data_IF_491402654277
#
_entry.id   IF_491402654277
#
_cell.length_a   1.000
_cell.length_b   1.000
_cell.length_c   1.000
_cell.angle_alpha   90.00
_cell.angle_beta   90.00
_cell.angle_gamma   90.00
#
_symmetry.space_group_name_H-M   'P 1'
#
loop_
_entity.id
_entity.type
_entity.pdbx_description
1 polymer ?
#
# COMPACT_ATOMS: atom_id res chain seq x y z
N UNK A 1 22.34 2.90 25.41
CA UNK A 1 21.43 3.64 25.86
C UNK A 1 20.87 4.81 24.79
N UNK A 2 21.81 4.84 23.91
CA UNK A 2 21.76 5.99 22.92
C UNK A 2 21.64 5.73 21.29
N UNK A 3 21.93 4.55 21.13
CA UNK A 3 21.64 4.33 19.31
C UNK A 3 20.53 3.81 18.87
N UNK A 4 19.61 2.97 19.79
CA UNK A 4 18.32 2.81 19.19
C UNK A 4 17.39 3.95 18.87
N UNK A 5 17.26 5.61 19.68
CA UNK A 5 16.58 6.52 18.88
C UNK A 5 17.45 7.13 17.55
N UNK A 6 18.00 6.96 17.61
CA UNK A 6 18.96 7.58 16.34
C UNK A 6 17.97 6.55 15.04
N UNK A 7 17.99 5.78 14.86
CA UNK A 7 17.01 5.46 13.61
C UNK A 7 15.98 5.32 13.32
N UNK A 8 15.13 5.28 14.62
CA UNK A 8 13.62 6.23 14.97
C UNK A 8 13.57 7.49 14.00
N UNK A 9 14.24 8.34 14.34
CA UNK A 9 14.58 9.51 14.01
C UNK A 9 14.84 9.35 12.20
N UNK A 10 15.43 9.06 12.09
CA UNK A 10 15.77 8.62 10.23
C UNK A 10 14.30 8.80 9.61
N UNK A 11 13.63 7.85 9.66
CA UNK A 11 12.57 7.13 9.11
C UNK A 11 11.76 8.38 8.99
N UNK A 12 11.41 8.80 9.96
CA UNK A 12 10.26 10.17 10.37
C UNK A 12 10.94 11.41 9.25
N UNK A 13 12.20 11.52 9.17
CA UNK A 13 12.84 12.39 7.95
C UNK A 13 12.26 11.70 6.78
N UNK A 14 12.54 10.77 6.20
CA UNK A 14 11.71 10.63 5.17
C UNK A 14 10.61 10.61 4.80
N UNK A 15 9.25 10.40 6.05
CA UNK A 15 7.99 10.44 5.78
C UNK A 15 7.81 11.81 5.60
N UNK A 16 8.67 13.49 6.22
CA UNK A 16 8.67 14.53 5.98
C UNK A 16 9.16 14.69 4.88
N UNK A 17 9.88 13.96 4.14
CA UNK A 17 10.37 13.92 2.90
C UNK A 17 9.37 13.88 1.62
N UNK A 18 8.93 13.11 2.24
CA UNK A 18 7.26 12.41 1.37
C UNK A 18 6.23 12.99 1.38
N UNK A 19 5.86 14.01 2.55
CA UNK A 19 4.45 14.92 2.71
C UNK A 19 5.59 16.38 2.00
N UNK A 20 6.88 16.93 1.66
CA UNK A 20 7.39 17.79 0.83
C UNK A 20 7.71 17.34 -0.41
N UNK A 21 7.18 16.19 -0.78
CA UNK A 21 7.48 15.82 -2.00
C UNK A 21 6.15 15.62 -2.84
N UNK A 22 5.29 15.35 -1.87
CA UNK A 22 3.71 15.85 -2.32
C UNK A 22 3.18 17.38 -2.62
N UNK A 23 3.85 18.55 -1.79
CA UNK A 23 3.73 19.69 -1.79
C UNK A 23 4.75 20.59 -2.40
N UNK A 24 5.86 20.03 -3.14
CA UNK A 24 6.55 21.11 -3.98
C UNK A 24 5.85 20.57 -5.32
N UNK A 25 4.82 21.17 -5.94
CA UNK A 25 4.29 20.99 -6.80
C UNK A 25 5.48 21.87 -7.97
N UNK A 26 6.31 21.35 -9.21
CA UNK A 26 7.17 21.77 -10.01
C UNK A 26 6.09 22.83 -10.85
N UNK A 27 6.49 23.97 -11.13
CA UNK A 27 5.96 25.14 -11.95
C UNK A 27 6.18 24.95 -13.21
N UNK A 28 5.72 23.44 -14.16
CA UNK A 28 5.55 22.91 -15.26
C UNK A 28 4.67 24.81 -15.81
N UNK A 29 5.82 25.21 -16.75
CA UNK A 29 5.45 26.16 -18.18
C UNK A 29 4.16 25.42 -19.07
N UNK A 30 3.26 26.00 -18.97
CA UNK A 30 2.36 25.70 -20.12
C UNK A 30 3.12 25.59 -21.56
N UNK A 31 2.36 23.92 -22.41
CA UNK A 31 2.75 24.52 -24.20
C UNK A 31 1.58 23.39 -24.22
N UNK A 32 0.94 23.62 -24.86
CA UNK A 32 -0.40 22.91 -26.41
C UNK A 32 -1.28 22.52 -25.73
N UNK A 33 -2.59 23.32 -26.14
CA UNK A 33 -4.16 22.77 -26.07
C UNK A 33 -3.96 21.61 -26.92
N UNK A 34 -4.51 20.54 -26.55
CA UNK A 34 -5.34 19.17 -27.36
C UNK A 34 -6.51 19.23 -26.70
N UNK A 35 -7.66 18.59 -27.42
CA UNK A 35 -8.84 18.50 -27.40
C UNK A 35 -9.72 18.38 -25.89
N UNK A 36 -10.31 19.37 -25.57
CA UNK A 36 -10.86 19.10 -24.17
C UNK A 36 -11.79 17.75 -23.98
N UNK A 37 -10.98 17.04 -23.44
CA UNK A 37 -11.43 15.59 -22.52
C UNK A 37 -12.67 16.45 -21.93
N UNK A 38 -13.60 15.71 -21.58
CA UNK A 38 -14.85 16.26 -20.76
C UNK A 38 -14.44 15.62 -19.35
N UNK A 39 -13.94 16.34 -18.59
CA UNK A 39 -13.61 15.27 -17.65
C UNK A 39 -14.80 15.26 -16.20
N UNK A 40 -15.99 15.65 -16.81
CA UNK A 40 -17.18 15.52 -15.71
C UNK A 40 -17.27 13.85 -14.68
N UNK A 41 -16.49 13.17 -15.28
CA UNK A 41 -16.78 12.01 -14.31
C UNK A 41 -16.42 11.93 -12.44
N UNK A 42 -17.13 11.94 -11.68
CA UNK A 42 -16.73 11.61 -10.54
C UNK A 42 -15.98 10.38 -9.76
N UNK A 43 -15.10 10.17 -9.18
CA UNK A 43 -14.41 8.68 -8.62
C UNK A 43 -15.77 8.85 -7.55
N UNK A 44 -16.05 7.02 -7.76
CA UNK A 44 -16.84 6.62 -6.87
C UNK A 44 -16.36 6.34 -5.50
N UNK A 45 -15.08 6.67 -5.19
CA UNK A 45 -14.66 6.75 -3.97
C UNK A 45 -13.93 8.10 -3.34
N UNK A 46 -13.64 8.65 -2.28
CA UNK A 46 -13.06 9.96 -1.98
C UNK A 46 -11.79 9.91 -1.42
N UNK A 47 -12.16 8.35 -0.08
CA UNK A 47 -10.73 8.08 0.50
C UNK A 47 -9.79 6.60 -0.20
N UNK A 48 -8.89 6.70 -0.02
CA UNK A 48 -8.29 5.17 -0.70
C UNK A 48 -6.83 5.30 0.38
N UNK A 49 -7.04 4.20 0.57
CA UNK A 49 -5.99 3.00 1.31
C UNK A 49 -5.28 2.36 1.27
N UNK A 50 -3.98 2.79 0.84
CA UNK A 50 -3.20 1.93 -0.67
C UNK A 50 -1.87 0.89 0.37
N UNK A 51 -2.12 0.08 0.50
CA UNK A 51 -1.75 -1.10 1.46
C UNK A 51 -1.03 -1.71 0.50
N UNK A 52 -0.06 -2.03 1.32
CA UNK A 52 1.76 -2.94 0.41
C UNK A 52 2.08 -3.81 1.71
N UNK A 53 1.63 -5.37 1.99
CA UNK A 53 2.04 -6.51 3.50
C UNK A 53 3.46 -6.91 2.70
N UNK A 54 4.78 -7.08 3.57
CA UNK A 54 5.72 -7.67 3.37
C UNK A 54 5.46 -9.21 4.19
N UNK A 55 6.44 -9.90 4.23
CA UNK A 55 5.55 -11.08 4.23
C UNK A 55 7.10 -11.97 4.67
N UNK A 56 7.09 -12.95 5.82
CA UNK A 56 7.92 -13.90 5.34
C UNK A 56 8.37 -14.92 3.95
N UNK A 57 9.40 -15.43 3.73
CA UNK A 57 9.75 -16.12 2.44
C UNK A 57 10.79 -16.75 2.29
N UNK A 58 11.36 -17.33 1.30
CA UNK A 58 12.23 -18.36 1.19
C UNK A 58 12.61 -17.66 -0.46
N UNK A 59 13.88 -18.19 -1.38
CA UNK A 59 14.36 -18.14 -2.19
C UNK A 59 13.96 -19.51 -2.65
N UNK A 60 13.68 -20.64 -2.16
CA UNK A 60 13.20 -21.60 -2.93
C UNK A 60 11.91 -21.85 -3.52
N UNK A 61 11.69 -21.40 -4.57
CA UNK A 61 10.12 -20.91 -5.22
C UNK A 61 8.62 -21.01 -4.09
N UNK A 62 8.36 -20.25 -2.64
CA UNK A 62 8.01 -19.85 -2.08
C UNK A 62 7.12 -21.03 -1.67
N UNK A 63 8.21 -22.07 -0.84
CA UNK A 63 7.97 -23.27 -0.06
C UNK A 63 7.79 -23.03 1.06
N UNK A 64 8.35 -22.32 2.06
CA UNK A 64 7.80 -21.37 3.43
C UNK A 64 6.32 -21.20 3.10
N UNK A 65 5.87 -22.33 3.63
CA UNK A 65 4.53 -22.04 4.00
C UNK A 65 4.39 -22.44 5.93
N UNK A 66 3.02 -21.55 6.22
CA UNK A 66 2.46 -20.40 5.90
C UNK A 66 3.09 -19.44 5.59
N UNK A 67 3.42 -18.78 4.71
CA UNK A 67 3.81 -17.01 5.04
C UNK A 67 3.27 -16.38 5.80
N UNK A 68 3.60 -15.29 6.80
CA UNK A 68 3.68 -14.64 7.76
C UNK A 68 3.15 -13.11 7.31
N UNK A 69 2.93 -11.93 7.63
CA UNK A 69 3.17 -10.55 7.36
C UNK A 69 4.18 -10.15 8.97
N UNK A 70 5.20 -9.15 8.41
CA UNK A 70 5.85 -8.98 8.86
C UNK A 70 6.09 -7.37 8.59
N UNK A 71 5.89 -6.84 8.18
CA UNK A 71 5.37 -5.19 7.75
C UNK A 71 3.82 -5.50 7.39
N UNK A 72 2.81 -4.08 7.67
CA UNK A 72 2.11 -3.42 7.79
C UNK A 72 1.58 -2.06 7.04
N UNK A 73 2.21 -1.76 6.42
CA UNK A 73 2.28 -0.05 5.91
C UNK A 73 0.50 0.16 5.46
N UNK A 74 -0.12 1.29 5.46
CA UNK A 74 -0.80 1.87 4.92
C UNK A 74 -1.03 3.30 4.80
N UNK A 75 -1.44 4.01 3.53
CA UNK A 75 -1.20 5.48 3.09
C UNK A 75 -2.46 5.42 3.15
N UNK A 76 -3.28 6.73 3.69
CA UNK A 76 -4.47 7.46 3.27
C UNK A 76 -4.23 8.45 2.58
N UNK A 77 -4.61 8.55 1.03
CA UNK A 77 -5.09 9.77 0.26
C UNK A 77 -6.27 9.72 -0.09
N UNK A 78 -6.86 11.11 -0.34
CA UNK A 78 -8.11 11.74 -0.70
C UNK A 78 -7.47 12.20 -2.78
N UNK A 79 -8.68 12.38 -3.47
CA UNK A 79 -8.85 12.29 -4.61
C UNK A 79 -8.90 13.88 -4.65
N UNK A 80 -8.21 14.88 -4.73
CA UNK A 80 -8.22 16.42 -5.26
C UNK A 80 -9.48 16.31 -7.19
N UNK A 81 -10.66 16.70 -6.92
CA UNK A 81 -10.68 16.82 -8.34
C UNK A 81 -10.16 18.28 -9.06
N UNK A 82 -9.97 19.24 -8.23
CA UNK A 82 -9.63 20.37 -8.59
C UNK A 82 -7.73 19.45 -9.48
N UNK A 83 -6.70 19.09 -8.70
CA UNK A 83 -5.69 18.97 -9.02
C UNK A 83 -5.69 17.26 -10.06
N UNK A 84 -6.67 16.98 -9.89
CA UNK A 84 -6.83 15.14 -10.71
C UNK A 84 -5.51 14.19 -9.59
N UNK A 85 -5.37 14.75 -8.53
CA UNK A 85 -3.81 14.18 -7.81
C UNK A 85 -4.83 13.35 -6.69
N UNK A 86 -4.26 12.12 -5.87
CA UNK A 86 -4.26 11.70 -5.04
C UNK A 86 -3.32 12.48 -3.58
N UNK A 87 -4.00 13.41 -2.77
CA UNK A 87 -3.29 14.02 -1.37
C UNK A 87 -2.92 13.24 0.05
N UNK A 88 -2.07 12.97 0.30
CA UNK A 88 -1.74 12.16 1.45
C UNK A 88 -2.26 12.78 2.65
N UNK A 89 -3.04 11.78 3.43
CA UNK A 89 -3.90 12.71 4.54
C UNK A 89 -2.92 12.11 5.81
N UNK A 90 -2.78 10.63 5.94
CA UNK A 90 -2.46 10.18 7.02
C UNK A 90 -1.72 8.70 6.71
N UNK A 91 -0.63 7.80 7.72
CA UNK A 91 -0.44 6.29 7.63
C UNK A 91 -0.75 5.70 8.66
N UNK A 92 -0.62 4.34 8.61
CA UNK A 92 -0.91 3.53 9.56
C UNK A 92 0.97 2.90 8.87
N UNK A 93 1.50 2.74 10.21
CA UNK A 93 2.98 1.80 9.37
C UNK A 93 3.29 0.46 10.89
N UNK A 94 3.15 -0.62 10.80
CA UNK A 94 3.51 -1.26 11.52
C UNK A 94 4.34 -2.36 11.55
N UNK A 95 5.49 -2.82 12.07
CA UNK A 95 5.93 -4.48 12.07
C UNK A 95 5.35 -5.32 12.62
N UNK A 96 5.44 -6.62 12.12
CA UNK A 96 4.39 -7.37 12.37
C UNK A 96 5.40 -8.76 13.00
N UNK A 97 5.24 -9.04 14.54
CA UNK A 97 6.10 -10.84 14.60
C UNK A 97 5.30 -11.43 14.28
N UNK A 98 6.14 -12.62 13.69
CA UNK A 98 5.49 -13.88 13.05
C UNK A 98 5.55 -15.00 14.41
N UNK A 99 4.62 -15.75 14.27
CA UNK A 99 4.71 -17.12 15.27
C UNK A 99 4.84 -18.72 14.29
N UNK A 100 5.01 -18.74 13.40
CA UNK A 100 5.75 -20.27 12.79
C UNK A 100 7.11 -20.10 12.56
N UNK A 101 7.32 -19.30 11.56
CA UNK A 101 8.49 -18.83 10.96
C UNK A 101 9.44 -17.36 11.72
N UNK A 102 9.88 -17.93 13.13
CA UNK A 102 9.89 -16.92 13.33
C UNK A 102 11.40 -16.23 13.59
N UNK A 103 12.51 -16.85 12.72
CA UNK A 103 13.74 -16.83 12.15
C UNK A 103 13.58 -15.96 10.73
N UNK A 104 14.20 -15.08 10.13
CA UNK A 104 13.84 -14.66 8.62
C UNK A 104 14.94 -15.21 8.20
N UNK A 105 14.42 -15.74 7.08
CA UNK A 105 15.57 -16.32 5.86
C UNK A 105 16.59 -15.05 5.67
N UNK A 106 17.60 -15.88 5.14
CA UNK A 106 18.74 -14.16 4.76
C UNK A 106 17.96 -13.81 3.18
N UNK A 107 17.28 -14.63 2.48
CA UNK A 107 16.58 -14.07 1.48
C UNK A 107 15.45 -13.20 2.11
N UNK A 108 15.05 -13.38 2.46
CA UNK A 108 13.49 -12.48 3.26
C UNK A 108 14.20 -11.06 3.73
N UNK A 109 15.15 -11.33 4.37
CA UNK A 109 16.02 -10.03 5.29
C UNK A 109 16.72 -9.00 3.92
N UNK A 110 17.35 -10.01 2.96
CA UNK A 110 18.13 -9.00 2.34
C UNK A 110 16.75 -8.18 1.32
N UNK A 111 15.62 -9.01 0.67
CA UNK A 111 14.84 -8.69 -0.41
C UNK A 111 13.57 -7.50 0.35
N UNK A 112 13.39 -7.52 1.26
CA UNK A 112 12.89 -6.50 2.23
C UNK A 112 13.07 -5.58 3.29
N UNK A 113 14.03 -5.29 3.40
CA UNK A 113 15.00 -4.81 4.35
C UNK A 113 15.14 -5.31 5.90
N UNK A 114 14.27 -5.86 6.18
CA UNK A 114 13.77 -5.99 7.44
C UNK A 114 14.55 -7.16 8.09
N UNK A 115 15.05 -6.61 9.28
CA UNK A 115 16.01 -7.51 10.08
C UNK A 115 15.38 -8.15 11.33
N UNK A 116 16.05 -9.46 11.87
CA UNK A 116 15.07 -9.90 12.74
C UNK A 116 15.45 -9.36 13.59
N UNK A 117 16.15 -8.40 14.27
CA UNK A 117 15.82 -7.36 15.73
C UNK A 117 14.57 -6.66 15.54
N UNK A 118 13.91 -6.26 14.32
CA UNK A 118 12.99 -5.32 13.88
C UNK A 118 11.66 -6.26 14.47
N UNK A 119 11.61 -7.51 13.24
CA UNK A 119 10.25 -8.33 13.93
C UNK A 119 10.16 -8.62 15.42
N UNK A 120 11.17 -8.86 16.02
CA UNK A 120 11.60 -9.81 17.01
C UNK A 120 10.77 -8.78 18.61
N UNK A 121 11.00 -7.42 17.75
CA UNK A 121 10.39 -6.59 19.05
C UNK A 121 9.23 -6.03 18.61
N UNK A 122 8.43 -6.13 18.08
CA UNK A 122 7.71 -5.84 17.14
C UNK A 122 6.06 -6.68 17.71
N UNK A 123 4.91 -6.10 18.01
CA UNK A 123 4.09 -7.01 18.13
C UNK A 123 3.31 -8.08 17.74
N UNK A 124 2.05 -8.47 17.81
CA UNK A 124 1.74 -10.21 17.29
C UNK A 124 1.18 -9.25 16.04
N UNK A 125 0.24 -10.00 15.54
CA UNK A 125 -0.13 -9.76 14.11
C UNK A 125 -1.77 -9.11 14.30
N UNK A 126 -2.54 -9.81 15.26
CA UNK A 126 -3.81 -9.42 15.73
C UNK A 126 -3.92 -7.90 16.56
N UNK A 127 -2.76 -7.75 17.67
CA UNK A 127 -2.80 -6.42 18.08
C UNK A 127 -2.39 -5.54 17.37
N UNK A 128 -1.77 -6.01 16.40
CA UNK A 128 -1.49 -4.49 14.59
C UNK A 128 -2.69 -4.49 14.15
N UNK A 129 -3.07 -5.61 13.81
CA UNK A 129 -4.67 -5.72 12.96
C UNK A 129 -5.84 -4.75 13.69
N UNK A 130 -5.86 -5.26 15.38
CA UNK A 130 -6.92 -4.73 16.06
C UNK A 130 -6.17 -2.57 16.03
N UNK A 131 -5.21 -2.20 16.00
CA UNK A 131 -4.65 -1.21 15.79
C UNK A 131 -4.58 -0.08 14.91
N UNK A 132 -4.43 -1.31 13.56
CA UNK A 132 -4.89 -0.77 12.07
C UNK A 132 -6.52 -0.49 11.67
N UNK A 133 -7.16 -1.30 12.04
CA UNK A 133 -8.97 -1.02 12.55
C UNK A 133 -9.23 0.12 13.03
N UNK A 134 -8.30 0.28 14.62
CA UNK A 134 -8.66 1.62 15.09
C UNK A 134 -8.23 2.84 14.61
N UNK A 135 -7.12 2.89 13.61
CA UNK A 135 -6.65 3.76 12.85
C UNK A 135 -7.72 3.87 11.77
N UNK A 136 -8.26 3.08 10.87
CA UNK A 136 -8.88 3.16 10.18
C UNK A 136 -10.29 3.54 10.38
N UNK A 137 -11.05 3.28 11.02
CA UNK A 137 -12.14 4.15 11.89
C UNK A 137 -11.99 5.45 12.09
N UNK A 138 -10.96 5.56 12.79
CA UNK A 138 -10.94 7.51 13.12
C UNK A 138 -10.67 7.66 11.24
N UNK A 139 -10.25 7.30 10.81
CA UNK A 139 -9.97 7.74 9.28
C UNK A 139 -11.13 8.27 8.44
N UNK A 140 -12.59 7.65 8.78
CA UNK A 140 -13.67 7.64 8.04
C UNK A 140 -15.03 7.88 8.34
N UNK A 141 -15.39 8.84 8.24
CA UNK A 141 -17.00 9.13 8.70
C UNK A 141 -17.94 8.77 7.80
N UNK A 142 -19.65 8.78 8.34
CA UNK A 142 -20.27 8.13 8.06
C UNK A 142 -20.71 8.37 6.68
N UNK A 143 -19.94 9.70 5.95
CA UNK A 143 -20.53 10.35 4.32
C UNK A 143 -19.50 9.67 3.65
N UNK A 144 -18.27 9.00 4.01
CA UNK A 144 -16.88 8.50 3.60
C UNK A 144 -17.34 7.50 2.70
N UNK A 145 -16.88 7.54 1.18
CA UNK A 145 -16.65 6.48 0.81
C UNK A 145 -15.22 5.99 -0.06
N UNK A 146 -14.99 4.90 1.48
CA UNK A 146 -13.07 4.70 1.19
C UNK A 146 -13.59 3.02 0.96
N UNK A 147 -11.95 3.01 -0.04
CA UNK A 147 -11.55 1.57 -0.59
C UNK A 147 -10.49 1.15 -0.19
N UNK A 148 -9.78 0.03 -0.43
CA UNK A 148 -8.21 -0.28 0.05
C UNK A 148 -7.46 -0.16 -1.23
N UNK A 149 -6.57 0.12 -1.61
CA UNK A 149 -5.39 -0.26 -2.89
C UNK A 149 -4.25 -0.70 -2.65
N UNK A 150 -4.07 -2.10 -3.70
CA UNK A 150 -3.23 -3.06 -3.59
C UNK A 150 -2.56 -3.41 -5.10
N UNK A 151 -1.09 -3.62 -4.82
CA UNK A 151 -0.43 -4.02 -5.51
C UNK A 151 -0.81 -5.69 -6.35
N UNK A 152 -1.82 -6.12 -6.51
CA UNK A 152 -2.21 -7.42 -6.81
C UNK A 152 -3.51 -7.86 -6.08
N UNK A 153 -3.87 -9.41 -6.05
CA UNK A 153 -4.91 -10.00 -5.34
C UNK A 153 -3.95 -10.15 -4.03
N UNK A 154 -2.76 -10.53 -3.86
CA UNK A 154 -2.18 -11.83 -2.92
C UNK A 154 -2.17 -11.35 -1.10
N UNK A 155 -2.38 -9.31 -1.65
CA UNK A 155 -1.99 -8.78 -0.47
C UNK A 155 -3.19 -9.34 0.84
N UNK A 156 -4.95 -9.07 0.21
CA UNK A 156 -6.00 -9.47 0.58
C UNK A 156 -6.93 -10.88 0.49
N UNK A 157 -6.38 -11.09 -0.98
CA UNK A 157 -7.07 -12.34 -1.19
C UNK A 157 -6.12 -13.59 -1.04
N UNK A 158 -4.81 -13.51 -0.61
CA UNK A 158 -4.21 -14.43 0.09
C UNK A 158 -3.57 -14.21 1.15
N UNK A 159 -3.09 -13.57 1.63
CA UNK A 159 -1.79 -13.50 3.09
C UNK A 159 -2.68 -12.87 3.58
N UNK A 160 -3.67 -11.91 3.91
CA UNK A 160 -4.03 -11.48 4.91
C UNK A 160 -5.41 -12.49 5.32
N UNK A 161 -5.67 -13.52 4.82
CA UNK A 161 -7.23 -14.42 5.01
C UNK A 161 -5.81 -15.22 5.28
N UNK A 162 -4.89 -16.17 5.04
CA UNK A 162 -4.33 -17.02 5.66
C UNK A 162 -3.36 -16.81 6.89
N UNK A 163 -3.36 -15.22 7.51
CA UNK A 163 -3.12 -14.51 8.42
C UNK A 163 -4.11 -14.54 9.61
N UNK A 164 -5.28 -14.05 9.14
CA UNK A 164 -6.49 -14.14 10.04
C UNK A 164 -6.96 -15.54 10.63
N UNK A 165 -6.10 -16.63 9.85
CA UNK A 165 -6.70 -17.93 10.21
C UNK A 165 -5.79 -18.44 11.33
N UNK A 166 -4.56 -18.24 11.61
CA UNK A 166 -3.66 -17.83 12.61
C UNK A 166 -4.63 -17.35 14.06
N UNK A 167 -4.70 -16.13 13.53
CA UNK A 167 -5.35 -15.62 14.93
C UNK A 167 -6.93 -15.67 15.37
N UNK A 168 -7.93 -16.83 15.35
CA UNK A 168 -9.20 -16.94 14.68
C UNK A 168 -9.89 -16.42 16.03
N UNK A 169 -9.70 -16.65 17.18
CA UNK A 169 -9.97 -16.36 18.85
C UNK A 169 -10.52 -14.33 18.56
N UNK A 170 -9.50 -13.71 18.00
CA UNK A 170 -8.72 -12.50 18.59
C UNK A 170 -8.96 -11.55 17.04
N UNK A 171 -9.30 -12.40 15.48
CA UNK A 171 -9.17 -11.61 14.43
C UNK A 171 -10.72 -11.83 13.54
N UNK A 172 -11.28 -10.85 13.14
CA UNK A 172 -12.60 -11.23 12.56
C UNK A 172 -11.99 -10.07 11.28
N UNK A 173 -12.11 -10.73 9.97
CA UNK A 173 -12.54 -9.80 9.09
C UNK A 173 -13.31 -9.25 8.56
N UNK A 174 -13.06 -7.80 8.83
CA UNK A 174 -14.07 -6.32 9.07
C UNK A 174 -14.63 -6.31 7.13
N UNK A 175 -15.81 -6.12 6.80
CA UNK A 175 -16.36 -5.60 5.51
C UNK A 175 -15.42 -4.61 4.80
N UNK A 176 -14.80 -3.71 5.09
CA UNK A 176 -13.66 -2.84 4.23
C UNK A 176 -12.26 -3.63 3.97
N UNK A 177 -11.86 -4.31 4.45
CA UNK A 177 -11.02 -5.71 4.10
C UNK A 177 -11.27 -6.68 3.14
N UNK A 178 -12.68 -6.94 2.56
CA UNK A 178 -13.39 -7.78 1.70
C UNK A 178 -13.42 -7.36 0.37
N UNK A 179 -13.12 -5.63 0.30
CA UNK A 179 -13.23 -5.27 -1.38
C UNK A 179 -12.46 -4.36 -1.38
N UNK A 180 -11.28 -4.45 -2.39
CA UNK A 180 -10.40 -3.50 -2.75
C UNK A 180 -10.30 -3.58 -4.60
N UNK A 181 -9.56 -2.57 -4.66
CA UNK A 181 -8.73 -2.62 -5.82
C UNK A 181 -7.64 -2.93 -6.07
N UNK A 182 -7.45 -3.81 -7.29
CA UNK A 182 -5.87 -4.00 -7.64
C UNK A 182 -5.50 -3.07 -8.88
N UNK A 183 -4.42 -2.26 -8.40
CA UNK A 183 -4.57 -1.42 -9.52
C UNK A 183 -3.59 -1.74 -10.80
N UNK A 184 -2.68 -2.97 -10.54
CA UNK A 184 -2.82 -3.57 -12.05
C UNK A 184 -4.06 -3.96 -12.62
N UNK A 185 -5.04 -4.37 -12.18
CA UNK A 185 -5.91 -4.48 -13.34
C UNK A 185 -6.60 -2.97 -13.77
N UNK A 186 -6.43 -1.87 -12.99
CA UNK A 186 -7.01 -0.51 -13.68
C UNK A 186 -5.67 -0.09 -14.73
N UNK A 187 -4.82 -0.23 -14.35
CA UNK A 187 -3.21 -0.21 -15.29
C UNK A 187 -3.37 -0.36 -16.16
N UNK A 188 -4.14 -1.81 -16.35
CA UNK A 188 -4.10 -2.43 -17.77
C UNK A 188 -4.88 -1.97 -18.65
N UNK A 189 -6.39 -1.52 -18.03
CA UNK A 189 -7.38 -0.85 -18.78
C UNK A 189 -6.96 0.52 -18.91
N UNK A 190 -6.19 1.08 -18.52
CA UNK A 190 -5.71 2.52 -18.90
C UNK A 190 -5.08 2.88 -19.86
N UNK A 191 -3.94 1.64 -19.49
CA UNK A 191 -2.50 1.90 -20.39
C UNK A 191 -2.40 0.47 -21.77
N UNK A 192 -3.47 -0.37 -21.86
CA UNK A 192 -3.23 -1.33 -22.34
C UNK A 192 -2.63 -2.63 -22.43
N UNK A 193 -1.60 -2.57 -20.94
CA UNK A 193 -0.82 -4.05 -21.23
C UNK A 193 -0.73 -3.85 -19.51
N UNK A 194 -0.95 -5.32 -19.03
CA UNK A 194 -1.21 -5.84 -18.08
C UNK A 194 0.29 -5.99 -17.50
N UNK A 195 0.95 -5.35 -16.26
CA UNK A 195 1.87 -5.28 -15.56
C UNK A 195 2.05 -6.19 -14.66
N UNK A 196 3.32 -6.88 -14.51
CA UNK A 196 4.22 -7.72 -13.45
C UNK A 196 4.44 -7.70 -12.30
N UNK A 197 4.43 -6.32 -11.65
CA UNK A 197 4.15 -5.66 -10.78
C UNK A 197 4.93 -3.87 -10.29
N UNK A 198 4.65 -3.69 -9.38
CA UNK A 198 5.48 -1.70 -9.42
C UNK A 198 6.46 -1.61 -10.23
N UNK A 199 7.63 -2.28 -10.33
CA UNK A 199 8.43 -1.68 -10.62
C UNK A 199 8.35 -1.63 -12.30
N UNK A 200 7.31 -2.76 -13.09
CA UNK A 200 7.36 -2.63 -14.14
C UNK A 200 6.01 -1.69 -14.28
N UNK A 201 5.24 -0.90 -13.68
CA UNK A 201 4.20 -0.06 -14.03
C UNK A 201 5.03 1.13 -13.96
N UNK A 202 6.02 1.35 -12.96
CA UNK A 202 6.47 2.60 -13.19
C UNK A 202 7.80 2.65 -14.42
N UNK A 203 8.13 1.92 -14.78
CA UNK A 203 9.40 1.73 -15.99
C UNK A 203 8.22 2.00 -16.92
N UNK A 204 6.94 0.81 -17.40
CA UNK A 204 6.17 1.12 -18.48
C UNK A 204 5.65 2.65 -18.34
N UNK A 205 4.70 3.29 -17.43
CA UNK A 205 4.41 4.81 -17.30
C UNK A 205 6.00 5.76 -17.09
N UNK A 206 6.81 5.40 -17.23
CA UNK A 206 8.30 6.17 -17.35
C UNK A 206 8.40 7.38 -16.06
N UNK A 207 7.85 6.73 -15.18
CA UNK A 207 7.83 6.96 -13.90
C UNK A 207 9.07 6.43 -13.19
N UNK A 208 9.51 8.11 -11.91
CA UNK A 208 10.58 7.38 -11.18
C UNK A 208 10.07 5.97 -10.05
N UNK A 209 11.23 5.69 -9.73
CA UNK A 209 10.94 5.15 -8.19
C UNK A 209 11.40 6.11 -7.23
N UNK A 210 10.52 5.76 -6.15
CA UNK A 210 10.86 6.13 -4.86
C UNK A 210 10.98 5.32 -4.24
N UNK A 211 12.16 5.78 -3.25
CA UNK A 211 12.89 4.38 -2.46
C UNK A 211 13.13 2.63 -2.80
N UNK A 212 12.68 1.72 -2.10
CA UNK A 212 13.40 0.43 -2.19
C UNK A 212 12.28 -0.54 -2.81
N UNK A 213 11.71 -1.14 -4.02
CA UNK A 213 10.84 -2.20 -4.10
C UNK A 213 11.10 -3.28 -3.07
N UNK A 214 10.16 -4.17 -2.95
CA UNK A 214 9.61 -4.76 -1.12
C UNK A 214 10.16 -4.30 0.07
N UNK A 215 10.14 -2.61 0.27
CA UNK A 215 9.76 -2.06 1.64
C UNK A 215 8.53 -1.75 1.44
N UNK A 216 7.79 -1.76 2.11
CA UNK A 216 6.37 -2.00 1.61
C UNK A 216 5.50 -0.30 2.17
N UNK A 217 6.10 0.58 2.51
CA UNK A 217 5.91 1.78 2.95
C UNK A 217 6.66 2.76 1.87
N UNK A 218 7.38 2.15 1.22
CA UNK A 218 7.68 2.81 0.08
C UNK A 218 7.27 1.84 -1.61
N UNK A 219 6.99 1.17 -1.35
CA UNK A 219 5.93 0.27 -2.65
C UNK A 219 4.45 1.20 -2.18
N UNK A 220 3.51 1.82 -1.60
CA UNK A 220 2.86 1.87 -0.90
C UNK A 220 3.20 3.32 -1.40
N UNK A 221 3.88 4.65 -1.81
CA UNK A 221 4.15 5.31 -2.14
C UNK A 221 4.19 5.71 -3.42
N UNK A 222 4.86 4.56 -4.24
CA UNK A 222 5.11 4.11 -5.39
C UNK A 222 3.83 3.70 -6.20
N UNK A 223 2.88 2.87 -5.57
CA UNK A 223 1.75 2.33 -5.76
C UNK A 223 0.65 4.34 -5.96
N UNK A 224 0.85 5.13 -5.08
CA UNK A 224 0.24 6.20 -5.17
C UNK A 224 0.78 7.12 -6.32
N UNK A 225 1.73 7.11 -6.52
CA UNK A 225 2.72 7.73 -7.63
C UNK A 225 1.98 7.26 -8.74
N UNK A 226 1.57 5.70 -9.49
CA UNK A 226 0.94 5.26 -10.27
C UNK A 226 -0.41 5.93 -10.10
N UNK A 227 -1.09 5.87 -8.89
CA UNK A 227 -2.57 6.22 -9.36
C UNK A 227 -2.92 7.86 -9.72
N UNK A 228 -1.61 8.55 -9.53
CA UNK A 228 -1.83 10.01 -9.90
C UNK A 228 -1.32 9.52 -11.95
N UNK A 229 -0.39 8.81 -11.97
CA UNK A 229 -0.54 8.55 -13.05
C UNK A 229 -1.67 8.76 -14.09
N UNK A 230 -2.27 7.42 -13.67
CA UNK A 230 -3.63 6.38 -14.01
C UNK A 230 -5.01 7.90 -14.22
N UNK A 231 -5.44 9.04 -13.09
CA UNK A 231 -5.97 9.79 -12.76
C UNK A 231 -5.48 10.74 -13.88
N UNK A 232 -4.72 11.48 -14.36
CA UNK A 232 -4.07 12.14 -15.30
C UNK A 232 -4.77 11.71 -16.31
N UNK A 233 -4.42 10.38 -16.55
CA UNK A 233 -5.10 9.78 -18.31
C UNK A 233 -6.88 9.39 -17.96
N UNK A 234 -7.17 9.70 -16.82
CA UNK A 234 -9.41 9.61 -16.50
C UNK A 234 -9.30 8.01 -16.28
N UNK A 235 -8.63 7.31 -15.45
CA UNK A 235 -8.54 6.13 -14.81
C UNK A 235 -10.10 6.35 -13.68
N UNK A 236 -10.60 6.13 -13.86
CA UNK A 236 -11.53 6.06 -12.12
C UNK A 236 -11.82 4.57 -11.71
N UNK A 237 -11.38 4.75 -10.70
CA UNK A 237 -11.04 3.79 -9.26
C UNK A 237 -11.95 3.28 -9.13
N UNK A 238 -12.66 2.06 -9.53
CA UNK A 238 -13.75 1.27 -9.13
C UNK A 238 -12.90 -0.18 -8.37
N UNK A 239 -13.57 -0.79 -7.62
CA UNK A 239 -13.33 -1.77 -6.96
C UNK A 239 -13.27 -2.66 -8.22
N UNK A 240 -12.30 -3.61 -8.10
CA UNK A 240 -11.50 -4.84 -9.18
C UNK A 240 -12.09 -5.96 -8.58
N UNK A 241 -12.03 -6.42 -7.02
CA UNK A 241 -12.01 -8.01 -6.48
C UNK A 241 -12.67 -7.49 -5.09
N UNK A 242 -13.27 -8.90 -4.77
CA UNK A 242 -14.08 -8.87 -3.61
C UNK A 242 -13.63 -10.53 -2.76
N UNK A 243 -13.47 -10.60 -1.43
CA UNK A 243 -13.79 -11.80 -0.65
C UNK A 243 -15.15 -12.53 -1.04
N UNK A 244 -15.45 -13.66 -1.63
CA UNK A 244 -16.62 -14.38 -1.59
C UNK A 244 -17.06 -14.82 -0.34
N UNK A 245 -16.21 -15.51 0.35
CA UNK A 245 -16.42 -16.24 1.39
C UNK A 245 -15.54 -16.03 2.56
N UNK A 246 -15.69 -15.47 3.64
CA UNK A 246 -15.37 -14.81 4.68
C UNK A 246 -16.29 -15.23 6.39
#
# INVERSE_FOLDING_TARGET
MMIIVCNYLRRLSTICNYHLMFTRTMFIRSIDKSKSKNWSQQQPYNKFFVLDFEATCDDKAHLLKPQEIIEFPCILVEFSTVSRNFEVLSYFHSYVKPIIHTELTEYCSQLTGITQDMICNSPLFDEVFQNFCKWYINQVNDEDKSIIVTSGNWDLGNIFVEQCKLFPSTVKIPEFMCTWINIKKLFALTIGQYPFGIQNMLKTANLKQMGSIHNGMDDCVNIITIMNHLSQKGCIFKATNKLIDV
#
